data_IF_954398510803
#
_entry.id   IF_954398510803
#
_cell.length_a   1.000
_cell.length_b   1.000
_cell.length_c   1.000
_cell.angle_alpha   90.00
_cell.angle_beta   90.00
_cell.angle_gamma   90.00
#
_symmetry.space_group_name_H-M   'P 1'
#
loop_
_entity.id
_entity.type
_entity.pdbx_description
1 polymer ?
#
# COMPACT_ATOMS: atom_id res chain seq x y z
N UNK A 1 26.95 -0.34 -2.68
CA UNK A 1 25.37 -0.89 -2.24
C UNK A 1 24.84 -0.81 -1.35
N UNK A 2 24.21 -0.59 -0.47
CA UNK A 2 23.41 -1.30 0.64
C UNK A 2 22.30 -1.89 0.69
N UNK A 3 22.01 -3.34 0.28
CA UNK A 3 21.02 -3.68 -0.21
C UNK A 3 19.72 -4.25 1.12
N UNK A 4 18.92 -2.91 0.90
CA UNK A 4 18.07 -3.44 2.29
C UNK A 4 17.46 -4.66 2.47
N UNK A 5 17.88 -5.45 3.41
CA UNK A 5 16.90 -6.75 3.58
C UNK A 5 15.87 -6.89 3.61
N UNK A 6 15.05 -8.02 2.47
CA UNK A 6 13.49 -8.14 2.18
C UNK A 6 12.92 -8.23 4.35
N UNK A 7 11.67 -7.77 3.52
CA UNK A 7 10.67 -7.82 5.50
C UNK A 7 10.62 -9.20 5.75
N UNK A 8 10.58 -10.62 5.14
CA UNK A 8 10.71 -12.20 5.26
C UNK A 8 11.98 -12.16 5.90
N UNK A 9 13.53 -11.84 5.44
CA UNK A 9 14.60 -12.11 6.09
C UNK A 9 15.12 -11.42 7.44
N UNK A 10 13.92 -10.44 7.52
CA UNK A 10 13.98 -9.63 8.89
C UNK A 10 13.14 -10.52 9.91
N UNK A 11 12.26 -10.66 9.29
CA UNK A 11 11.68 -11.05 10.72
C UNK A 11 11.88 -12.49 10.60
N UNK A 12 12.44 -13.31 10.06
CA UNK A 12 13.15 -14.64 9.35
C UNK A 12 14.52 -14.43 10.89
N UNK A 13 15.66 -13.83 10.69
CA UNK A 13 16.33 -13.25 11.51
C UNK A 13 16.12 -13.08 13.12
N UNK A 14 14.85 -12.55 13.55
CA UNK A 14 14.32 -12.16 14.38
C UNK A 14 13.78 -13.07 15.38
N UNK A 15 13.01 -14.27 14.41
CA UNK A 15 12.01 -14.61 15.13
C UNK A 15 11.89 -15.16 16.53
N UNK A 16 13.32 -16.31 16.54
CA UNK A 16 13.72 -17.21 17.08
C UNK A 16 13.73 -16.32 18.86
N UNK A 17 14.44 -15.30 18.48
CA UNK A 17 14.56 -14.28 19.69
C UNK A 17 13.40 -13.84 19.97
N UNK A 18 12.40 -13.28 19.61
CA UNK A 18 11.25 -12.96 19.38
C UNK A 18 10.26 -13.34 20.15
N UNK A 19 10.52 -14.76 19.90
CA UNK A 19 9.52 -15.86 20.72
C UNK A 19 9.25 -16.08 21.98
N UNK A 20 11.14 -15.92 22.42
CA UNK A 20 11.39 -16.32 23.79
C UNK A 20 11.24 -15.51 24.42
N UNK A 21 11.40 -13.68 23.96
CA UNK A 21 10.76 -12.82 24.88
C UNK A 21 9.19 -12.81 25.05
N UNK A 22 8.77 -13.23 23.86
CA UNK A 22 6.80 -14.00 24.26
C UNK A 22 7.00 -14.79 25.18
N UNK A 23 7.58 -15.95 25.09
CA UNK A 23 7.31 -16.63 26.27
C UNK A 23 7.71 -16.33 27.63
N UNK A 24 8.85 -15.06 27.88
CA UNK A 24 8.92 -14.82 29.26
C UNK A 24 8.13 -13.44 29.24
N UNK A 25 7.29 -13.41 28.72
CA UNK A 25 6.04 -12.70 29.23
C UNK A 25 6.33 -11.19 28.47
N UNK A 26 6.85 -10.63 28.08
CA UNK A 26 6.96 -9.10 27.67
C UNK A 26 5.64 -9.04 26.41
N UNK A 27 5.62 -8.00 26.68
CA UNK A 27 4.47 -7.17 25.62
C UNK A 27 5.33 -7.23 24.47
N UNK A 28 4.98 -7.44 23.29
CA UNK A 28 5.17 -7.16 21.82
C UNK A 28 5.58 -6.14 21.72
N UNK A 29 5.09 -4.68 22.30
CA UNK A 29 5.71 -3.31 21.63
C UNK A 29 6.84 -3.27 22.51
N UNK A 30 6.62 -3.83 23.43
CA UNK A 30 8.49 -3.74 24.19
C UNK A 30 9.79 -4.34 23.16
N UNK A 31 9.40 -5.70 22.67
CA UNK A 31 10.25 -6.20 21.78
C UNK A 31 10.37 -6.05 20.67
N UNK A 32 9.10 -5.10 19.97
CA UNK A 32 9.78 -4.32 18.78
C UNK A 32 10.05 -3.48 18.63
N UNK A 33 10.09 -2.37 19.98
CA UNK A 33 11.24 -1.50 20.45
C UNK A 33 12.26 -1.31 20.81
N UNK A 34 12.85 -2.84 20.87
CA UNK A 34 14.23 -3.40 21.50
C UNK A 34 14.66 -3.38 20.30
N UNK A 35 14.17 -4.61 19.34
CA UNK A 35 14.55 -4.67 17.83
C UNK A 35 14.52 -3.41 17.03
N UNK A 36 14.02 -2.75 16.83
CA UNK A 36 14.58 -1.02 16.18
C UNK A 36 15.27 -0.24 16.45
N UNK A 37 16.07 -0.58 18.03
CA UNK A 37 16.92 0.35 18.98
C UNK A 37 18.39 -0.08 18.01
N UNK A 38 18.25 -1.74 18.30
CA UNK A 38 19.09 -2.90 17.48
C UNK A 38 19.47 -2.44 16.28
N UNK A 39 18.42 -1.95 15.54
CA UNK A 39 18.40 -1.70 14.08
C UNK A 39 18.50 -3.41 13.41
N UNK A 40 17.69 -3.97 14.11
CA UNK A 40 17.83 -5.86 13.37
C UNK A 40 16.35 -5.80 12.76
N UNK A 41 15.31 -4.37 12.89
CA UNK A 41 13.84 -4.18 12.12
C UNK A 41 13.69 -3.36 11.64
N UNK A 42 13.55 -2.68 10.32
CA UNK A 42 13.09 -1.61 9.60
C UNK A 42 11.48 -1.74 9.44
N UNK A 43 10.99 -2.73 9.28
CA UNK A 43 9.44 -2.88 9.03
C UNK A 43 8.71 -2.09 10.25
N UNK A 44 7.52 -1.83 9.26
CA UNK A 44 6.30 -1.12 10.33
C UNK A 44 6.02 -2.01 11.86
N UNK A 45 5.31 -1.56 12.64
CA UNK A 45 4.91 -2.49 14.19
C UNK A 45 3.75 -3.14 13.46
N UNK A 46 2.56 -2.86 13.14
CA UNK A 46 1.76 -3.11 12.34
C UNK A 46 2.13 -4.61 11.19
N UNK A 47 3.24 -4.74 10.20
CA UNK A 47 3.36 -5.48 9.67
C UNK A 47 3.88 -6.51 11.00
N UNK A 48 5.08 -5.74 11.96
CA UNK A 48 5.86 -6.92 12.31
C UNK A 48 4.38 -8.11 13.23
N UNK A 49 3.87 -7.33 14.42
CA UNK A 49 2.42 -7.66 15.12
C UNK A 49 1.92 -8.64 13.95
N UNK A 50 1.40 -7.77 12.80
CA UNK A 50 1.21 -9.42 12.06
C UNK A 50 1.50 -10.89 11.91
N UNK A 51 2.78 -10.75 11.56
CA UNK A 51 3.64 -11.68 11.24
C UNK A 51 3.71 -12.36 12.50
N UNK A 52 4.48 -11.86 13.61
CA UNK A 52 4.03 -12.82 14.78
C UNK A 52 2.44 -13.53 14.79
N UNK A 53 1.49 -13.44 14.89
CA UNK A 53 -0.24 -13.31 14.89
C UNK A 53 0.02 -14.58 13.95
N UNK A 54 0.24 -14.65 12.68
CA UNK A 54 -0.12 -16.01 11.86
C UNK A 54 1.28 -16.23 11.59
N UNK A 55 2.34 -16.47 12.69
CA UNK A 55 3.76 -17.19 13.07
C UNK A 55 3.32 -18.72 12.78
N UNK A 56 2.13 -18.94 13.46
CA UNK A 56 1.71 -20.84 13.00
C UNK A 56 0.78 -20.96 12.36
N UNK A 57 0.63 -19.94 11.53
CA UNK A 57 -0.04 -20.63 10.14
C UNK A 57 0.79 -21.04 9.05
N UNK A 58 0.25 -22.40 8.31
CA UNK A 58 1.41 -23.17 7.17
C UNK A 58 1.78 -22.24 6.06
N UNK A 59 1.50 -20.88 5.81
CA UNK A 59 1.55 -19.27 5.08
C UNK A 59 1.93 -18.04 5.79
N UNK A 60 2.99 -17.61 6.86
CA UNK A 60 2.70 -16.50 7.52
C UNK A 60 3.29 -15.37 6.44
N UNK A 61 3.45 -15.43 5.50
CA UNK A 61 3.74 -14.40 4.76
C UNK A 61 3.11 -14.24 3.23
N UNK A 62 2.13 -15.53 3.09
CA UNK A 62 1.01 -15.35 1.90
C UNK A 62 0.20 -14.32 2.49
N UNK A 63 -0.32 -14.00 1.14
CA UNK A 63 -1.57 -12.76 1.10
C UNK A 63 -2.65 -13.45 1.21
N UNK A 64 -3.21 -13.82 2.55
CA UNK A 64 -4.40 -14.53 2.51
C UNK A 64 -5.20 -13.32 2.02
N UNK A 65 -5.35 -13.57 0.98
CA UNK A 65 -6.88 -12.77 0.19
C UNK A 65 -8.18 -13.14 1.10
N UNK A 66 -8.66 -13.18 2.32
CA UNK A 66 -9.82 -13.29 2.88
C UNK A 66 -10.78 -12.32 1.76
N UNK A 67 -11.68 -13.21 1.15
CA UNK A 67 -12.25 -12.26 0.66
C UNK A 67 -13.50 -11.92 1.71
N UNK A 68 -13.91 -10.34 1.76
CA UNK A 68 -13.70 -9.75 2.74
C UNK A 68 -15.43 -10.44 2.02
N UNK A 69 -15.71 -11.57 3.18
CA UNK A 69 -17.44 -11.94 3.51
C UNK A 69 -18.35 -10.81 3.66
N UNK A 70 -18.60 -10.39 2.48
CA UNK A 70 -19.65 -9.66 2.16
C UNK A 70 -21.28 -9.65 3.17
N UNK A 71 -21.03 -8.73 3.83
CA UNK A 71 -21.96 -9.12 4.76
C UNK A 71 -23.08 -8.35 4.21
N UNK A 72 -24.17 -9.17 3.44
CA UNK A 72 -25.22 -9.05 3.03
C UNK A 72 -26.03 -8.04 3.32
N UNK A 73 -26.16 -6.49 2.74
CA UNK A 73 -26.58 -5.30 3.65
C UNK A 73 -28.27 -5.76 3.68
N UNK A 74 -29.25 -6.03 4.51
CA UNK A 74 -30.20 -6.20 4.46
C UNK A 74 -31.02 -4.74 3.94
N UNK A 75 -31.72 -4.63 2.99
CA UNK A 75 -32.01 -3.70 2.07
C UNK A 75 -33.03 -2.51 2.53
N UNK A 76 -32.54 -1.48 2.96
CA UNK A 76 -33.57 -0.09 2.92
C UNK A 76 -33.16 0.71 1.77
N UNK A 77 -34.41 1.12 1.38
CA UNK A 77 -34.17 1.99 -0.03
C UNK A 77 -33.66 3.43 -0.09
N UNK A 78 -32.94 3.99 0.11
CA UNK A 78 -32.41 4.91 -0.05
C UNK A 78 -31.95 5.29 -0.76
N UNK A 79 -32.58 5.95 -2.11
CA UNK A 79 -32.22 6.65 -2.98
C UNK A 79 -30.79 7.44 -3.02
N UNK A 80 -29.15 6.93 -2.86
CA UNK A 80 -28.03 7.47 -3.54
C UNK A 80 -27.77 7.02 -4.86
N UNK A 81 -27.60 7.92 -5.95
CA UNK A 81 -27.61 7.68 -7.26
C UNK A 81 -25.79 7.12 -7.17
N UNK A 82 -25.44 5.54 -6.79
CA UNK A 82 -24.07 5.11 -7.27
C UNK A 82 -23.86 4.91 -8.68
N UNK A 83 -22.56 5.65 -8.84
CA UNK A 83 -21.80 5.93 -10.47
C UNK A 83 -21.59 4.63 -10.22
N UNK A 84 -22.03 3.50 -10.76
CA UNK A 84 -21.49 1.90 -11.02
C UNK A 84 -20.21 2.27 -12.36
N UNK A 85 -19.14 2.28 -11.75
CA UNK A 85 -17.81 2.54 -12.64
C UNK A 85 -17.41 0.41 -13.26
N UNK A 86 -18.25 0.23 -14.56
CA UNK A 86 -18.44 -0.69 -15.16
C UNK A 86 -16.78 -0.87 -15.26
N UNK A 87 -16.32 -1.56 -14.51
CA UNK A 87 -14.30 -2.07 -15.36
C UNK A 87 -14.86 -3.34 -16.29
N UNK A 88 -15.08 -1.93 -17.13
CA UNK A 88 -14.54 -2.74 -18.73
C UNK A 88 -13.68 -2.69 -18.66
N UNK A 89 -12.74 -3.96 -19.13
CA UNK A 89 -10.94 -3.58 -19.66
C UNK A 89 -11.04 -2.53 -20.72
N UNK A 90 -9.63 -2.14 -20.99
CA UNK A 90 -8.90 -1.80 -22.17
C UNK A 90 -9.84 -2.10 -23.12
N UNK A 91 -10.89 -1.12 -23.56
CA UNK A 91 -11.45 -1.89 -25.10
C UNK A 91 -10.34 -1.30 -26.57
N UNK A 92 -9.88 -1.67 -26.61
CA UNK A 92 -9.27 -1.46 -28.56
C UNK A 92 -10.42 -0.60 -29.32
N UNK A 93 -10.82 0.11 -29.92
CA UNK A 93 -11.59 0.71 -30.79
C UNK A 93 -10.78 0.35 -32.15
N UNK A 94 -10.75 -0.13 -33.25
CA UNK A 94 -10.45 -0.51 -34.45
C UNK A 94 -10.62 0.71 -35.45
N UNK A 95 -11.64 2.05 -35.04
CA UNK A 95 -11.59 2.85 -35.94
C UNK A 95 -11.03 3.34 -36.19
N UNK A 96 -10.42 3.53 -37.46
CA UNK A 96 -9.87 4.37 -37.49
C UNK A 96 -10.53 5.87 -37.56
N UNK A 97 -8.96 6.75 -36.78
CA UNK A 97 -9.02 8.48 -36.61
C UNK A 97 -9.87 8.98 -37.42
N UNK A 98 -10.88 9.85 -37.47
CA UNK A 98 -11.63 10.65 -38.34
C UNK A 98 -9.84 11.52 -39.20
N UNK A 99 -9.36 11.36 -40.18
CA UNK A 99 -8.20 12.42 -41.12
C UNK A 99 -8.83 13.85 -40.39
N UNK A 100 -7.48 14.56 -39.35
CA UNK A 100 -7.90 15.52 -39.38
C UNK A 100 -7.30 16.12 -40.76
N UNK A 101 -8.03 16.92 -41.42
CA UNK A 101 -7.77 17.71 -42.85
C UNK A 101 -7.77 19.09 -42.48
N UNK A 102 -8.31 19.76 -40.85
CA UNK A 102 -8.83 21.17 -41.18
C UNK A 102 -8.48 21.16 -39.59
N UNK A 103 -7.80 20.82 -38.95
CA UNK A 103 -7.37 21.53 -37.52
C UNK A 103 -6.34 22.34 -37.51
N UNK A 104 -6.36 23.50 -37.60
CA UNK A 104 -4.65 24.44 -37.12
C UNK A 104 -4.34 24.82 -36.01
N UNK A 105 -3.44 24.21 -35.88
CA UNK A 105 -2.93 24.10 -34.66
C UNK A 105 -3.36 25.45 -33.51
N UNK A 106 -3.90 24.79 -32.14
CA UNK A 106 -4.65 25.92 -31.04
C UNK A 106 -3.08 26.75 -30.54
N UNK A 107 -2.79 27.97 -30.62
CA UNK A 107 -2.17 28.54 -30.07
C UNK A 107 -2.53 28.28 -28.99
N UNK A 108 -1.42 28.01 -27.75
CA UNK A 108 -0.71 27.98 -26.71
C UNK A 108 -0.63 29.27 -25.94
N UNK A 109 -1.95 30.18 -25.30
CA UNK A 109 -1.63 31.11 -24.82
C UNK A 109 -0.81 30.54 -23.49
N UNK A 110 0.38 31.43 -23.63
CA UNK A 110 1.42 31.33 -22.51
C UNK A 110 0.99 32.00 -20.88
N UNK A 111 1.08 31.35 -20.14
CA UNK A 111 0.44 32.05 -18.84
C UNK A 111 1.83 32.62 -17.92
N UNK A 112 1.78 33.70 -17.33
CA UNK A 112 2.87 34.40 -16.99
C UNK A 112 3.48 33.36 -15.96
N UNK A 113 4.80 33.21 -15.74
CA UNK A 113 5.25 32.47 -14.58
C UNK A 113 5.87 33.68 -13.82
N UNK A 114 5.80 33.76 -12.36
CA UNK A 114 5.87 34.33 -11.40
C UNK A 114 6.98 33.72 -10.23
N UNK A 115 8.56 34.15 -11.40
CA UNK A 115 9.95 33.23 -10.16
C UNK A 115 9.45 33.90 -9.03
N UNK A 116 9.50 33.06 -7.67
CA UNK A 116 9.49 33.90 -6.28
C UNK A 116 11.03 33.63 -6.39
N UNK A 117 11.73 34.46 -6.15
CA UNK A 117 13.54 34.63 -5.38
C UNK A 117 12.86 34.63 -3.81
N UNK A 118 13.81 33.58 -3.44
CA UNK A 118 14.28 33.54 -1.99
C UNK A 118 15.34 34.27 -1.34
N UNK A 119 15.04 35.57 -0.98
CA UNK A 119 15.68 36.42 -0.39
C UNK A 119 15.17 37.11 0.50
N UNK A 120 15.61 36.70 1.57
CA UNK A 120 15.34 37.66 2.95
C UNK A 120 14.26 37.23 4.00
N UNK A 121 15.15 36.40 4.70
CA UNK A 121 14.72 35.92 6.11
C UNK A 121 16.17 35.34 6.43
#
# INVERSE_FOLDING_TARGET
>A
MNLKQSCKSQFLAVWKEASEYIEQGYTKKAIYNFFCEQKKIDMSYVAWTKLINNANEVHPFAQTSTPKKKSTPNSSPTKSKSITVNKKGFQHNSRPYASQSDLKPQEKKDLPVTLISKGDM
#
